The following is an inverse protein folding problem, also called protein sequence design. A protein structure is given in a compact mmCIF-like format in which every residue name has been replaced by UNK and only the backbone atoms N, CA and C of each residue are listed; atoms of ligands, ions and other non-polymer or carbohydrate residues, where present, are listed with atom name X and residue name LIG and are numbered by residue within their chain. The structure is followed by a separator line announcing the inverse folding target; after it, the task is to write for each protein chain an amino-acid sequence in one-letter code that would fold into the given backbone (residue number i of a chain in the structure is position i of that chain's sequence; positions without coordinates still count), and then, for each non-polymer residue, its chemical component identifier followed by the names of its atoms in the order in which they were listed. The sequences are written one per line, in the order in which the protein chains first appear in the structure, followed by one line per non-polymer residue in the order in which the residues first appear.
data_IF_540956293919
#
_entry.id   IF_540956293919
#
_cell.length_a   1.000
_cell.length_b   1.000
_cell.length_c   1.000
_cell.angle_alpha   90.00
_cell.angle_beta   90.00
_cell.angle_gamma   90.00
#
_symmetry.space_group_name_H-M   'P 1'
#
loop_
_entity.id
_entity.type
_entity.pdbx_description
1 polymer ?
#
# COMPACT_ATOMS: atom_id res chain seq x y z
N UNK A 1 -16.91 8.78 12.22
CA UNK A 1 -16.52 8.31 12.80
C UNK A 1 -15.87 7.59 11.48
N UNK A 2 -14.18 6.79 11.54
CA UNK A 2 -13.38 7.23 10.57
C UNK A 2 -13.84 5.58 10.06
N UNK A 3 -13.82 6.10 8.83
CA UNK A 3 -14.18 4.87 7.27
C UNK A 3 -12.67 3.86 7.57
N UNK A 4 -13.09 2.52 7.55
CA UNK A 4 -12.23 1.38 7.60
C UNK A 4 -11.88 1.28 6.24
N UNK A 5 -11.33 1.41 5.39
CA UNK A 5 -10.69 1.01 4.20
C UNK A 5 -10.37 -0.79 4.09
N UNK A 6 -11.47 -2.07 3.56
CA UNK A 6 -10.72 -3.05 3.65
C UNK A 6 -10.44 -3.23 2.33
N UNK A 7 -9.33 -3.93 1.94
CA UNK A 7 -8.48 -4.07 0.58
C UNK A 7 -8.66 -5.29 0.58
N UNK A 8 -8.82 -5.97 -0.80
CA UNK A 8 -8.75 -6.89 -1.33
C UNK A 8 -8.30 -7.41 -2.44
N UNK A 9 -6.68 -7.34 -2.35
CA UNK A 9 -5.90 -7.54 -3.84
C UNK A 9 -6.34 -8.49 -4.75
N UNK A 10 -6.35 -8.14 -6.28
CA UNK A 10 -6.52 -9.01 -7.52
C UNK A 10 -5.67 -8.97 -8.22
N UNK A 11 -5.51 -9.66 -9.31
CA UNK A 11 -4.69 -10.16 -10.33
C UNK A 11 -4.63 -8.55 -10.97
N UNK A 12 -3.81 -7.21 -11.38
CA UNK A 12 -4.31 -6.15 -12.15
C UNK A 12 -3.81 -5.22 -11.32
N UNK A 13 -3.92 -5.17 -9.95
CA UNK A 13 -3.92 -4.35 -8.68
C UNK A 13 -2.38 -3.49 -8.93
N UNK A 14 -2.27 -2.14 -8.62
CA UNK A 14 -0.99 -1.85 -8.75
C UNK A 14 -0.90 -0.26 -7.97
N UNK A 15 0.72 -0.36 -8.04
CA UNK A 15 0.63 0.73 -6.85
C UNK A 15 1.92 1.38 -7.59
N UNK A 16 1.93 2.93 -7.57
CA UNK A 16 2.59 3.96 -7.94
C UNK A 16 2.63 5.00 -7.73
N UNK A 17 4.05 5.67 -8.06
CA UNK A 17 4.68 7.39 -7.37
C UNK A 17 4.10 8.34 -8.51
N UNK A 18 3.36 9.23 -8.28
CA UNK A 18 3.63 10.69 -9.26
C UNK A 18 3.54 11.76 -8.68
N UNK A 19 2.75 12.58 -8.93
CA UNK A 19 2.52 14.10 -8.44
C UNK A 19 1.41 14.29 -8.21
N UNK A 20 0.45 15.01 -7.72
CA UNK A 20 -0.29 15.46 -7.33
C UNK A 20 -0.65 17.09 -8.38
N UNK A 21 -1.98 17.85 -8.27
CA UNK A 21 -2.21 18.64 -8.93
C UNK A 21 -1.59 19.84 -8.65
N UNK A 22 -0.33 19.93 -7.61
CA UNK A 22 0.11 21.29 -6.77
C UNK A 22 1.63 20.86 -7.38
N UNK A 23 1.91 19.72 -7.92
CA UNK A 23 3.03 19.35 -7.76
C UNK A 23 4.09 18.35 -7.21
N UNK A 24 3.32 17.98 -6.29
CA UNK A 24 4.03 17.59 -4.78
C UNK A 24 3.76 15.76 -4.98
N UNK A 25 5.11 15.21 -4.99
CA UNK A 25 4.60 13.52 -4.65
C UNK A 25 3.36 13.00 -4.14
N UNK A 26 2.81 11.80 -4.86
CA UNK A 26 2.10 11.62 -4.23
C UNK A 26 2.03 9.78 -4.59
N UNK A 27 1.32 9.09 -3.68
CA UNK A 27 1.48 7.82 -3.48
C UNK A 27 0.11 7.50 -4.22
N UNK A 28 0.21 5.89 -5.17
CA UNK A 28 -1.42 5.87 -5.86
C UNK A 28 -1.47 4.19 -6.06
N UNK A 29 -2.78 3.80 -5.21
CA UNK A 29 -2.97 2.38 -5.21
C UNK A 29 -4.21 2.51 -5.90
N UNK A 30 -3.94 1.46 -7.13
CA UNK A 30 -5.07 1.52 -8.08
C UNK A 30 -5.57 -0.04 -7.63
N UNK A 31 -6.94 -0.45 -7.18
CA UNK A 31 -7.94 -1.22 -6.79
C UNK A 31 -8.78 -1.80 -7.80
N UNK A 32 -8.68 -2.64 -8.20
CA UNK A 32 -10.36 -3.10 -8.98
C UNK A 32 -10.45 -2.08 -10.04
N UNK A 33 -10.08 -1.08 -10.86
CA UNK A 33 -10.49 -0.19 -11.46
C UNK A 33 -11.51 0.96 -11.45
N UNK A 34 -10.65 1.32 -10.17
CA UNK A 34 -11.38 2.97 -10.14
C UNK A 34 -11.27 3.35 -8.68
N UNK A 35 -10.86 2.59 -7.51
CA UNK A 35 -10.49 2.54 -6.02
C UNK A 35 -9.20 3.49 -6.41
N UNK A 36 -8.43 4.61 -6.30
CA UNK A 36 -7.54 5.26 -6.26
C UNK A 36 -7.30 5.38 -4.52
N UNK A 37 -6.91 5.28 -3.82
CA UNK A 37 -6.14 5.33 -2.72
C UNK A 37 -5.00 6.01 -2.70
N UNK A 38 -4.99 7.43 -2.74
CA UNK A 38 -3.76 8.61 -2.54
C UNK A 38 -3.66 8.95 -1.34
N UNK A 39 -2.15 8.76 -1.13
CA UNK A 39 -1.73 10.27 0.10
C UNK A 39 -1.35 11.32 -0.62
N UNK A 40 -2.24 11.92 -0.19
CA UNK A 40 -1.86 13.65 -0.28
C UNK A 40 -0.62 14.18 0.57
N UNK A 41 -0.01 15.08 0.26
CA UNK A 41 0.91 16.00 1.07
C UNK A 41 0.24 17.17 0.93
N UNK A 42 0.42 17.35 2.60
CA UNK A 42 -1.05 18.85 2.82
C UNK A 42 0.49 19.95 2.21
N UNK A 43 0.35 21.59 2.16
CA UNK A 43 1.16 22.58 2.88
C UNK A 43 1.69 23.34 3.87
N UNK A 44 1.53 22.38 4.95
CA UNK A 44 2.18 22.66 6.11
C UNK A 44 3.69 22.23 6.21
N UNK A 45 4.50 22.84 6.97
CA UNK A 45 5.59 22.96 7.59
C UNK A 45 6.13 21.77 8.47
N UNK A 46 6.84 20.15 7.46
CA UNK A 46 7.03 19.07 8.04
C UNK A 46 5.80 17.74 7.15
N UNK A 47 4.96 18.38 6.23
CA UNK A 47 4.37 17.36 5.98
C UNK A 47 4.92 16.88 4.97
N UNK A 48 5.78 17.23 4.81
CA UNK A 48 6.76 16.36 3.56
C UNK A 48 7.34 15.28 4.43
N UNK A 49 7.87 15.50 5.68
CA UNK A 49 8.75 14.65 6.09
C UNK A 49 7.61 13.70 6.54
N UNK A 50 6.78 13.84 7.40
CA UNK A 50 5.75 13.03 8.05
C UNK A 50 4.82 12.33 6.98
N UNK A 51 5.07 12.64 5.39
CA UNK A 51 4.65 11.86 4.29
C UNK A 51 6.06 10.97 4.18
N UNK A 52 6.78 11.20 4.25
CA UNK A 52 7.71 10.10 4.26
C UNK A 52 8.08 9.25 4.68
N UNK A 53 7.76 9.45 6.42
CA UNK A 53 7.87 8.11 7.34
C UNK A 53 6.68 7.75 7.33
N UNK A 54 4.89 7.79 7.00
CA UNK A 54 4.34 7.38 6.81
C UNK A 54 4.37 6.15 5.62
N UNK A 55 4.74 6.65 4.36
CA UNK A 55 5.30 6.05 3.61
C UNK A 55 6.26 5.04 3.56
N UNK A 56 6.94 5.09 4.51
CA UNK A 56 8.07 4.23 5.25
C UNK A 56 7.73 3.11 5.98
N UNK A 57 7.25 3.24 6.69
CA UNK A 57 5.87 2.40 7.30
C UNK A 57 5.16 2.10 6.76
N UNK A 58 4.79 2.53 5.59
CA UNK A 58 3.62 1.10 5.20
C UNK A 58 4.28 0.54 4.34
N UNK A 59 5.44 1.10 3.09
CA UNK A 59 6.23 -0.25 2.60
C UNK A 59 6.75 -1.14 3.63
N UNK A 60 7.43 -0.97 4.96
CA UNK A 60 7.50 -1.62 5.42
C UNK A 60 6.62 -3.19 6.14
N UNK A 61 5.09 -2.56 6.21
CA UNK A 61 3.95 -3.22 7.04
C UNK A 61 3.59 -4.17 5.38
N UNK A 62 3.73 -3.85 4.78
CA UNK A 62 3.08 -4.41 2.87
C UNK A 62 4.29 -5.27 2.67
N UNK A 63 5.71 -4.92 2.85
CA UNK A 63 6.40 -6.03 2.77
C UNK A 63 6.28 -7.50 3.75
N UNK A 64 6.49 -6.83 5.15
CA UNK A 64 6.53 -8.12 6.16
C UNK A 64 4.80 -9.04 6.15
N UNK A 65 3.92 -8.41 5.16
CA UNK A 65 2.43 -9.08 4.99
C UNK A 65 2.74 -9.72 3.88
N UNK A 66 3.76 -9.52 2.84
CA UNK A 66 3.75 -10.42 1.92
C UNK A 66 4.68 -11.71 1.99
N UNK A 67 5.80 -11.46 3.22
CA UNK A 67 6.39 -12.57 3.92
C UNK A 67 5.65 -13.59 4.67
N UNK A 68 4.62 -12.96 5.19
CA UNK A 68 3.57 -13.85 6.00
C UNK A 68 2.77 -14.76 5.32
N UNK A 69 2.18 -13.99 3.68
CA UNK A 69 1.65 -14.80 3.04
C UNK A 69 2.64 -16.01 1.79
N UNK A 70 3.39 -15.47 2.18
CA UNK A 70 4.27 -16.65 1.54
C UNK A 70 5.08 -17.59 2.20
N UNK A 71 5.19 -17.49 3.31
CA UNK A 71 5.08 -18.73 4.28
C UNK A 71 3.87 -19.70 4.50
N UNK A 72 2.73 -18.73 4.57
CA UNK A 72 1.81 -19.66 5.11
C UNK A 72 1.30 -20.73 3.46
N UNK A 73 1.37 -20.07 2.00
CA UNK A 73 1.58 -20.86 1.23
C UNK A 73 2.21 -21.65 1.05
N UNK A 74 3.70 -21.70 1.43
CA UNK A 74 4.58 -22.56 1.16
C UNK A 74 4.33 -23.89 2.61
N UNK A 75 3.92 -23.24 3.83
CA UNK A 75 3.13 -24.65 3.99
C UNK A 75 1.84 -25.53 4.10
N UNK A 76 1.01 -24.73 3.30
CA UNK A 76 0.31 -25.35 2.25
C UNK A 76 0.57 -26.39 1.77
N UNK A 77 1.42 -25.55 0.91
CA UNK A 77 1.63 -26.83 -0.67
C UNK A 77 2.61 -28.31 0.08
N UNK A 78 3.73 -27.55 0.98
CA UNK A 78 4.26 -28.88 2.22
C UNK A 78 3.50 -29.74 2.79
N UNK A 79 2.43 -28.97 3.45
CA UNK A 79 1.20 -30.36 3.99
C UNK A 79 0.83 -31.33 2.91
N UNK A 80 0.77 -30.85 1.75
CA UNK A 80 -0.32 -31.59 0.73
C UNK A 80 0.98 -32.85 0.16
N UNK A 81 1.86 -32.74 0.74
CA UNK A 81 3.07 -33.75 0.35
C UNK A 81 3.36 -34.59 1.24
N UNK A 82 2.88 -34.63 2.62
CA UNK A 82 3.34 -35.33 3.62
C UNK A 82 1.94 -36.24 3.82
#
# INVERSE_FOLDING_TARGET
MPLDAVIRPRFGDAVSVGTDDAGRPALYVDISGGITISVEVDNERGSQELAAVFARGLSEMAQRFAELCEADRADMEGGLTS
#
